data_IF_567296760283
#
_entry.id   IF_567296760283
#
_cell.length_a   1.000
_cell.length_b   1.000
_cell.length_c   1.000
_cell.angle_alpha   90.00
_cell.angle_beta   90.00
_cell.angle_gamma   90.00
#
_symmetry.space_group_name_H-M   'P 1'
#
loop_
_entity.id
_entity.type
_entity.pdbx_description
1 polymer ?
#
# COMPACT_ATOMS: atom_id res chain seq x y z
N UNK A 1 18.10 35.21 1.30
CA UNK A 1 17.05 34.21 2.30
C UNK A 1 17.28 33.21 1.60
N UNK A 2 18.07 31.81 1.46
CA UNK A 2 17.43 30.93 1.05
C UNK A 2 17.32 30.07 2.17
N UNK A 3 15.79 29.65 2.78
CA UNK A 3 15.21 27.92 3.74
C UNK A 3 14.66 27.57 2.83
N UNK A 4 15.17 27.22 1.07
CA UNK A 4 14.15 25.75 1.04
C UNK A 4 14.85 24.66 2.14
N UNK A 5 14.20 24.09 2.63
CA UNK A 5 14.52 23.51 3.88
C UNK A 5 14.18 21.45 3.16
N UNK A 6 14.56 21.34 2.40
CA UNK A 6 15.28 19.71 2.20
C UNK A 6 13.99 19.25 1.87
N UNK A 7 13.90 18.84 0.29
CA UNK A 7 12.91 18.66 -0.18
C UNK A 7 12.78 16.39 -0.04
N UNK A 8 14.12 15.99 0.46
CA UNK A 8 14.37 14.94 0.14
C UNK A 8 13.31 14.18 1.40
N UNK A 9 12.85 14.14 2.87
CA UNK A 9 12.49 13.53 3.83
C UNK A 9 10.96 12.48 3.36
N UNK A 10 10.43 13.94 2.70
CA UNK A 10 9.09 13.43 2.24
C UNK A 10 8.69 12.71 1.29
N UNK A 11 9.88 12.62 0.57
CA UNK A 11 9.58 11.83 -0.75
C UNK A 11 9.11 10.50 -0.85
N UNK A 12 9.98 9.65 -0.04
CA UNK A 12 9.47 8.07 0.46
C UNK A 12 8.61 8.16 1.33
N UNK A 13 8.02 8.88 2.28
CA UNK A 13 6.58 8.57 2.65
C UNK A 13 5.67 8.59 1.40
N UNK A 14 5.23 9.34 0.71
CA UNK A 14 4.60 9.16 -0.56
C UNK A 14 3.74 7.87 -1.02
N UNK A 15 4.74 7.64 -1.41
CA UNK A 15 4.44 6.33 -1.76
C UNK A 15 3.72 5.10 -1.18
N UNK A 16 4.39 5.11 0.32
CA UNK A 16 3.35 4.34 1.43
C UNK A 16 2.54 4.69 2.12
N UNK A 17 2.54 6.25 2.01
CA UNK A 17 0.94 6.76 2.95
C UNK A 17 0.01 6.13 2.68
N UNK A 18 -1.35 6.14 3.38
CA UNK A 18 -2.42 5.77 3.02
C UNK A 18 -3.56 6.75 2.81
N UNK A 19 -4.43 6.54 2.16
CA UNK A 19 -5.39 7.26 1.83
C UNK A 19 -5.69 8.34 2.74
N UNK A 20 -6.10 7.97 4.00
CA UNK A 20 -6.49 8.58 5.58
C UNK A 20 -5.54 9.77 5.77
N UNK A 21 -4.04 9.25 5.82
CA UNK A 21 -2.87 9.87 6.26
C UNK A 21 -2.66 10.96 4.85
N UNK A 22 -3.33 11.34 3.81
CA UNK A 22 -3.37 11.87 2.49
C UNK A 22 -4.17 13.06 2.97
N UNK A 23 -5.63 12.53 3.12
CA UNK A 23 -6.52 13.58 3.56
C UNK A 23 -7.13 14.07 4.40
N UNK A 24 -5.62 13.80 5.64
CA UNK A 24 -6.60 14.34 6.96
C UNK A 24 -7.33 14.00 8.01
N UNK A 25 -7.57 12.61 7.37
CA UNK A 25 -8.80 12.21 8.26
C UNK A 25 -8.20 11.49 9.66
N UNK A 26 -9.07 10.80 10.18
CA UNK A 26 -8.47 9.75 11.82
C UNK A 26 -7.80 8.86 11.41
N UNK A 27 -6.19 9.05 11.52
CA UNK A 27 -5.41 7.78 11.41
C UNK A 27 -5.47 6.85 12.49
N UNK A 28 -5.54 5.73 12.19
CA UNK A 28 -5.31 4.53 13.20
C UNK A 28 -4.57 3.54 12.78
N UNK A 29 -4.89 2.45 13.18
CA UNK A 29 -2.94 1.62 13.39
C UNK A 29 -3.83 1.05 12.06
N UNK A 30 -4.52 0.75 10.97
CA UNK A 30 -4.81 0.51 9.94
C UNK A 30 -4.17 1.30 8.41
N UNK A 31 -3.48 2.29 8.94
CA UNK A 31 -2.71 3.23 7.83
C UNK A 31 -1.60 2.24 8.37
N UNK A 32 -0.90 1.76 9.35
CA UNK A 32 0.21 0.73 9.08
C UNK A 32 -0.16 -0.27 7.98
N UNK A 33 -1.50 -1.08 8.07
CA UNK A 33 -1.84 -2.50 7.45
C UNK A 33 -1.95 -2.05 5.78
N UNK A 34 -2.11 -0.89 5.56
CA UNK A 34 -2.33 -0.43 4.02
C UNK A 34 -0.89 -0.27 3.91
N UNK A 35 0.23 0.56 4.51
CA UNK A 35 1.44 1.03 4.37
C UNK A 35 2.23 -0.56 4.13
N UNK A 36 1.95 -1.54 5.29
CA UNK A 36 2.61 -2.82 4.87
C UNK A 36 2.07 -3.74 3.29
N UNK A 37 1.09 -3.78 3.11
CA UNK A 37 0.20 -3.87 1.71
C UNK A 37 1.26 -3.62 0.88
N UNK A 38 2.00 -1.96 0.49
CA UNK A 38 2.33 -1.48 -0.46
C UNK A 38 4.08 -2.29 -0.32
N UNK A 39 4.17 -2.06 1.20
CA UNK A 39 6.02 -2.61 1.26
C UNK A 39 5.69 -4.50 0.55
N UNK A 40 4.70 -5.56 0.58
CA UNK A 40 4.17 -6.52 0.85
C UNK A 40 3.94 -6.48 -1.29
N UNK A 41 3.58 -5.91 -1.56
CA UNK A 41 3.30 -5.96 -3.01
C UNK A 41 4.58 -5.07 -3.76
N UNK A 42 5.50 -4.32 -2.93
CA UNK A 42 7.08 -4.39 -3.90
C UNK A 42 7.43 -5.47 -3.42
N UNK A 43 7.46 -5.95 -2.09
CA UNK A 43 8.49 -7.41 -2.46
C UNK A 43 8.22 -8.38 -3.42
N UNK A 44 7.03 -8.09 -3.57
CA UNK A 44 6.51 -9.70 -4.74
C UNK A 44 6.88 -9.25 -5.90
N UNK A 45 6.83 -7.79 -6.70
CA UNK A 45 6.43 -7.29 -7.58
C UNK A 45 7.94 -6.59 -8.30
N UNK A 46 8.76 -6.17 -7.09
CA UNK A 46 9.54 -5.18 -7.55
C UNK A 46 9.41 -3.70 -7.99
N UNK A 47 8.30 -3.50 -7.99
CA UNK A 47 8.26 -2.08 -7.64
C UNK A 47 6.59 -1.82 -7.11
N UNK A 48 6.43 -0.42 -6.72
CA UNK A 48 5.70 0.21 -5.74
C UNK A 48 4.09 0.40 -6.74
N UNK A 49 3.04 0.30 -6.47
CA UNK A 49 1.65 0.21 -7.21
C UNK A 49 1.42 1.72 -7.43
N UNK A 50 1.85 2.30 -7.07
CA UNK A 50 1.50 3.81 -7.76
C UNK A 50 2.99 4.54 -7.18
N UNK A 51 3.52 5.40 -8.82
CA UNK A 51 4.42 6.11 -9.11
C UNK A 51 3.73 7.19 -10.22
N UNK A 52 4.77 8.37 -10.07
CA UNK A 52 4.38 9.59 -10.63
C UNK A 52 5.23 10.57 -11.04
N UNK A 53 5.31 11.22 -11.41
CA UNK A 53 6.38 12.73 -11.80
C UNK A 53 6.55 13.28 -10.39
N UNK A 54 5.71 13.63 -10.24
CA UNK A 54 6.04 14.04 -8.66
C UNK A 54 4.39 13.64 -7.21
N UNK A 55 5.19 13.71 -5.85
CA UNK A 55 4.43 13.31 -4.76
C UNK A 55 2.94 13.84 -5.22
N UNK A 56 2.19 14.98 -5.69
CA UNK A 56 1.33 14.87 -5.72
C UNK A 56 0.32 14.07 -6.66
N UNK A 57 1.10 13.22 -7.20
CA UNK A 57 0.06 12.77 -8.80
C UNK A 57 -0.28 11.24 -7.81
N UNK A 58 1.57 11.12 -7.14
CA UNK A 58 0.69 9.73 -6.24
C UNK A 58 0.02 9.78 -5.30
N UNK A 59 0.17 10.66 -4.55
CA UNK A 59 -1.21 10.99 -3.90
C UNK A 59 -2.80 11.12 -3.98
N UNK A 60 -2.79 11.71 -5.20
CA UNK A 60 -3.88 11.82 -6.27
C UNK A 60 -4.35 10.23 -6.52
N UNK A 61 -3.62 9.74 -6.94
CA UNK A 61 -4.05 8.13 -7.64
C UNK A 61 -4.31 7.30 -6.56
N UNK A 62 -3.21 7.44 -5.04
CA UNK A 62 -3.82 6.89 -4.26
C UNK A 62 -5.13 6.93 -3.42
N UNK A 63 -5.90 7.83 -4.04
CA UNK A 63 -7.18 8.22 -3.54
C UNK A 63 -8.06 7.95 -4.12
N UNK A 64 -8.48 7.99 -6.16
CA UNK A 64 -8.63 8.06 -7.12
C UNK A 64 -8.97 6.99 -7.27
N UNK A 65 -7.64 5.79 -8.08
CA UNK A 65 -7.76 5.12 -8.73
C UNK A 65 -7.59 3.47 -8.41
N UNK A 66 -7.59 2.61 -9.18
CA UNK A 66 -7.68 1.15 -8.58
C UNK A 66 -6.14 1.05 -8.61
N UNK A 67 -5.51 0.35 -7.33
CA UNK A 67 -4.11 -0.34 -7.68
C UNK A 67 -4.44 -1.23 -8.22
N UNK A 68 -3.09 -1.38 -9.19
CA UNK A 68 -2.81 -2.72 -9.89
C UNK A 68 -2.97 -4.15 -9.21
N UNK A 69 -3.63 -5.05 -9.96
CA UNK A 69 -3.02 -6.23 -9.07
C UNK A 69 -0.84 -6.70 -8.95
N UNK A 70 -0.74 -7.08 -7.92
CA UNK A 70 0.28 -8.16 -8.06
C UNK A 70 0.81 -9.20 -9.01
N UNK A 71 -0.43 -9.88 -9.37
CA UNK A 71 -0.78 -10.58 -10.78
C UNK A 71 -0.44 -9.96 -12.15
N UNK A 72 -0.43 -8.91 -12.18
CA UNK A 72 -0.29 -8.12 -13.11
C UNK A 72 1.51 -7.98 -14.00
N UNK A 73 2.00 -8.31 -12.50
CA UNK A 73 3.70 -8.24 -12.59
C UNK A 73 4.25 -9.87 -12.76
N UNK A 74 3.58 -10.38 -11.21
CA UNK A 74 3.50 -11.59 -11.44
C UNK A 74 2.81 -12.75 -11.33
N UNK A 75 2.43 -13.18 -12.54
CA UNK A 75 1.04 -14.05 -13.11
C UNK A 75 1.43 -15.71 -12.52
N UNK A 76 2.65 -16.45 -12.00
CA UNK A 76 2.66 -17.14 -11.02
C UNK A 76 2.50 -17.02 -9.51
N UNK A 77 1.98 -15.73 -9.01
CA UNK A 77 1.34 -15.93 -8.04
C UNK A 77 0.42 -16.45 -7.58
N UNK A 78 -0.34 -17.21 -6.44
CA UNK A 78 -1.78 -17.60 -6.38
C UNK A 78 -2.55 -16.54 -6.50
N UNK A 79 -4.11 -17.12 -6.66
CA UNK A 79 -5.08 -15.66 -6.36
C UNK A 79 -5.10 -15.43 -4.51
N UNK A 80 -4.55 -16.32 -3.54
CA UNK A 80 -4.84 -16.36 -2.60
C UNK A 80 -3.59 -14.82 -1.67
N UNK A 81 -2.56 -15.05 -2.65
CA UNK A 81 -1.59 -13.89 -2.15
C UNK A 81 -2.12 -12.51 -2.59
N UNK A 82 -3.12 -12.45 -3.88
CA UNK A 82 -3.35 -11.46 -4.42
C UNK A 82 -4.38 -10.71 -3.92
N UNK A 83 -5.42 -12.00 -2.97
CA UNK A 83 -6.42 -11.37 -2.22
C UNK A 83 -6.33 -10.72 -0.82
N UNK A 84 -4.61 -11.25 -0.65
CA UNK A 84 -4.11 -10.62 1.16
C UNK A 84 -3.58 -9.09 0.46
N UNK A 85 -2.97 -9.06 -0.55
CA UNK A 85 -2.57 -8.00 -0.94
C UNK A 85 -3.71 -6.62 -1.49
N UNK A 86 -4.73 -7.31 -2.05
CA UNK A 86 -5.69 -6.13 -2.27
C UNK A 86 -6.93 -5.94 -0.99
N UNK A 87 -6.96 -6.49 -0.30
CA UNK A 87 -7.51 -5.99 1.17
C UNK A 87 -6.45 -5.45 2.13
N UNK A 88 -5.26 -5.44 1.73
CA UNK A 88 -4.52 -4.83 2.90
C UNK A 88 -4.59 -3.14 2.28
N UNK A 89 -4.70 -2.84 0.92
CA UNK A 89 -4.37 -2.23 -0.07
C UNK A 89 -6.28 -1.12 0.04
N UNK A 90 -7.47 -1.82 0.41
CA UNK A 90 -8.23 -1.31 0.80
C UNK A 90 -8.58 0.52 1.08
N UNK A 91 -8.92 0.98 0.14
CA UNK A 91 -9.06 2.11 0.40
C UNK A 91 -9.91 3.15 2.10
N UNK A 92 -11.12 2.08 1.63
CA UNK A 92 -11.66 2.68 3.32
C UNK A 92 -10.96 1.30 4.10
N UNK A 93 -10.59 2.08 5.52
CA UNK A 93 -9.89 1.17 6.55
C UNK A 93 -11.03 0.07 6.85
N UNK A 94 -12.12 0.09 6.81
CA UNK A 94 -13.45 -0.84 7.46
C UNK A 94 -13.05 -2.21 6.65
N UNK A 95 -12.63 -1.84 5.44
CA UNK A 95 -12.62 -3.34 4.58
C UNK A 95 -11.16 -3.77 4.48
N UNK A 96 -10.16 -3.19 5.03
CA UNK A 96 -8.75 -3.88 5.46
C UNK A 96 -8.73 -4.74 6.50
N UNK A 97 -7.43 -5.49 7.15
CA UNK A 97 -7.54 -6.45 8.16
C UNK A 97 -7.58 -5.33 9.14
N UNK A 98 -8.43 -5.69 10.06
CA UNK A 98 -8.73 -4.95 11.88
C UNK A 98 -7.33 -5.57 12.77
N UNK A 99 -6.54 -6.37 11.75
CA UNK A 99 -5.09 -6.06 13.39
C UNK A 99 -3.91 -6.46 12.34
N UNK A 100 -2.86 -6.03 12.13
CA UNK A 100 -1.35 -6.60 11.92
C UNK A 100 -1.57 -8.32 11.78
N UNK A 101 -2.03 -8.99 13.20
CA UNK A 101 -2.24 -10.82 13.10
C UNK A 101 -2.42 -11.35 11.97
N UNK A 102 -3.82 -10.54 12.15
CA UNK A 102 -4.88 -10.73 10.87
C UNK A 102 -4.27 -11.19 9.50
N UNK A 103 -3.73 -10.27 9.07
CA UNK A 103 -3.30 -10.14 8.23
C UNK A 103 -1.72 -10.65 7.93
N UNK A 104 -1.07 -11.55 8.80
CA UNK A 104 -0.07 -12.32 8.90
C UNK A 104 -0.47 -13.61 8.53
N UNK A 105 -1.63 -13.95 9.60
CA UNK A 105 -2.30 -15.16 9.19
C UNK A 105 -2.96 -15.51 8.49
N UNK A 106 -3.42 -14.79 7.76
CA UNK A 106 -3.53 -14.86 6.07
C UNK A 106 -2.87 -14.95 4.91
N UNK A 107 -1.67 -14.40 5.35
CA UNK A 107 -1.04 -14.45 4.47
C UNK A 107 -0.29 -15.85 4.75
N UNK A 108 0.31 -16.08 5.67
CA UNK A 108 0.97 -17.61 5.85
C UNK A 108 -0.21 -18.63 5.07
N UNK A 109 -1.25 -18.75 5.48
CA UNK A 109 -1.98 -19.68 5.08
C UNK A 109 -2.43 -19.45 3.23
N UNK A 110 -2.23 -18.33 2.83
CA UNK A 110 -2.12 -17.82 1.02
C UNK A 110 -0.98 -18.75 0.75
N UNK A 111 0.00 -18.48 1.34
CA UNK A 111 2.14 -19.44 1.13
C UNK A 111 1.65 -20.39 1.03
N UNK A 112 0.89 -21.33 2.03
CA UNK A 112 0.70 -22.86 2.06
C UNK A 112 -0.39 -23.33 1.26
N UNK A 113 -0.90 -22.48 0.57
CA UNK A 113 -2.28 -22.82 -0.26
C UNK A 113 -1.70 -23.42 -2.04
N UNK A 114 -0.32 -23.91 -2.08
CA UNK A 114 0.23 -23.91 -3.04
C UNK A 114 0.78 -24.38 -3.71
#
# INVERSE_FOLDING_TARGET
MPALTSVGSFLGTAEYASPEQISSNEIDFRSDIYSLGIILFELLTGSVPCTGPNPFVVMAKKMRDALPSVRDYRPDLSPAIEAVVTKALAKNPADRFQSASAMAADLRAAINSG
#
